data_IF_896990795312
#
_entry.id   IF_896990795312
#
_cell.length_a   1.000
_cell.length_b   1.000
_cell.length_c   1.000
_cell.angle_alpha   90.00
_cell.angle_beta   90.00
_cell.angle_gamma   90.00
#
_symmetry.space_group_name_H-M   'P 1'
#
loop_
_entity.id
_entity.type
_entity.pdbx_description
1 polymer ?
#
# COMPACT_ATOMS: atom_id res chain seq x y z
N UNK A 1 14.24 30.65 2.95
CA UNK A 1 13.35 29.95 3.33
C UNK A 1 12.43 30.54 3.46
N UNK A 2 11.68 30.83 3.11
CA UNK A 2 9.97 31.48 3.42
C UNK A 2 9.57 31.21 4.46
N UNK A 3 9.06 32.19 5.43
CA UNK A 3 8.05 31.68 6.99
C UNK A 3 7.28 31.19 6.74
N UNK A 4 6.25 31.07 5.83
CA UNK A 4 4.86 30.82 5.24
C UNK A 4 5.24 29.22 4.71
N UNK A 5 6.57 28.52 4.43
CA UNK A 5 6.70 27.29 3.62
C UNK A 5 7.35 26.81 4.82
N UNK A 6 7.89 27.50 5.64
CA UNK A 6 8.48 27.07 7.50
C UNK A 6 6.98 26.25 8.00
N UNK A 7 6.09 27.09 7.86
CA UNK A 7 5.02 27.09 8.95
C UNK A 7 3.78 25.58 8.01
N UNK A 8 3.95 25.57 6.95
CA UNK A 8 3.13 24.63 6.17
C UNK A 8 3.98 23.70 6.41
N UNK A 9 5.64 23.45 6.50
CA UNK A 9 6.40 22.16 6.33
C UNK A 9 5.46 21.68 7.52
N UNK A 10 5.95 22.49 8.56
CA UNK A 10 5.54 22.35 10.12
C UNK A 10 4.45 21.51 10.38
N UNK A 11 3.54 22.36 10.20
CA UNK A 11 2.30 21.55 10.22
C UNK A 11 1.42 20.37 9.62
N UNK A 12 2.32 19.75 8.14
CA UNK A 12 2.40 18.79 7.62
C UNK A 12 2.76 17.67 7.94
N UNK A 13 4.19 17.90 8.97
CA UNK A 13 5.10 16.99 9.46
C UNK A 13 4.33 16.56 10.73
N UNK A 14 3.62 17.29 11.11
CA UNK A 14 2.59 17.18 12.64
C UNK A 14 1.51 15.86 12.05
N UNK A 15 0.90 16.41 10.90
CA UNK A 15 -0.18 15.45 10.39
C UNK A 15 0.23 13.90 9.90
N UNK A 16 1.94 14.16 8.94
CA UNK A 16 2.28 12.86 9.10
C UNK A 16 2.68 11.98 10.09
N UNK A 17 3.30 12.54 11.16
CA UNK A 17 3.69 11.38 12.32
C UNK A 17 2.50 11.21 12.96
N UNK A 18 0.91 11.28 12.76
CA UNK A 18 0.32 11.12 12.94
C UNK A 18 -0.58 9.46 12.40
N UNK A 19 -0.84 10.03 10.48
CA UNK A 19 -0.63 9.25 9.75
C UNK A 19 0.22 7.86 9.50
N UNK A 20 1.49 8.12 10.86
CA UNK A 20 2.88 7.47 10.55
C UNK A 20 2.33 6.78 11.71
N UNK A 21 1.64 7.01 12.99
CA UNK A 21 1.46 5.92 14.12
C UNK A 21 0.39 5.67 14.16
N UNK A 22 -0.82 5.95 13.34
CA UNK A 22 -2.26 4.85 12.46
C UNK A 22 -1.69 3.86 11.71
N UNK A 23 -0.77 3.85 10.82
CA UNK A 23 0.30 2.95 9.72
C UNK A 23 0.66 2.23 11.12
N UNK A 24 1.42 2.09 11.94
CA UNK A 24 2.20 1.72 12.43
C UNK A 24 0.98 0.99 13.67
N UNK A 25 0.01 1.46 14.13
CA UNK A 25 -1.19 0.51 14.77
C UNK A 25 -1.88 -0.64 14.05
N UNK A 26 -2.26 -0.41 12.59
CA UNK A 26 -2.50 -0.63 11.00
C UNK A 26 -1.33 -2.30 11.39
N UNK A 27 -0.32 -2.07 11.03
CA UNK A 27 0.61 -3.27 11.17
C UNK A 27 0.60 -4.39 12.19
N UNK A 28 0.38 -3.64 13.42
CA UNK A 28 0.29 -3.83 15.24
C UNK A 28 -1.32 -5.04 14.65
N UNK A 29 -2.33 -4.46 14.21
CA UNK A 29 -3.36 -4.94 14.09
C UNK A 29 -3.28 -6.54 13.59
N UNK A 30 -2.48 -6.75 12.39
CA UNK A 30 -2.27 -8.06 11.36
C UNK A 30 -1.53 -8.94 11.84
N UNK A 31 -0.61 -8.33 12.76
CA UNK A 31 0.98 -9.13 12.62
C UNK A 31 0.69 -9.44 14.35
N UNK A 32 0.59 -9.10 15.40
CA UNK A 32 0.98 -9.27 16.66
C UNK A 32 -0.33 -8.65 17.95
N UNK A 33 -1.17 -8.19 17.23
CA UNK A 33 -2.78 -7.44 18.37
C UNK A 33 -3.65 -9.05 18.77
N UNK A 34 -3.73 -9.21 20.11
CA UNK A 34 -4.32 -10.05 20.58
C UNK A 34 -5.99 -9.95 19.93
N UNK A 35 -6.63 -11.23 19.22
CA UNK A 35 -7.76 -11.14 19.15
C UNK A 35 -8.88 -10.25 19.69
N UNK A 36 -8.46 -9.94 21.33
CA UNK A 36 -9.71 -9.04 21.79
C UNK A 36 -9.37 -7.90 21.60
N UNK A 37 -8.24 -7.27 21.20
CA UNK A 37 -7.77 -5.95 21.17
C UNK A 37 -8.79 -4.89 19.81
N UNK A 38 -9.52 -6.09 19.07
CA UNK A 38 -10.43 -5.46 18.09
C UNK A 38 -10.59 -4.16 18.12
N UNK A 39 -11.79 -3.82 18.98
CA UNK A 39 -12.44 -2.62 19.24
C UNK A 39 -11.93 -1.42 19.79
N UNK A 40 -11.08 -1.13 20.35
CA UNK A 40 -10.00 -0.52 21.31
C UNK A 40 -8.95 -0.40 20.02
N UNK A 41 -9.02 -1.22 19.15
CA UNK A 41 -8.04 -0.65 18.25
C UNK A 41 -8.81 0.12 16.97
N UNK A 42 -9.66 -0.43 16.80
CA UNK A 42 -10.81 0.41 15.76
C UNK A 42 -10.93 1.88 16.17
N UNK A 43 -10.96 2.04 17.32
CA UNK A 43 -11.63 3.55 18.18
C UNK A 43 -10.08 3.94 17.95
N UNK A 44 -8.71 3.60 18.17
CA UNK A 44 -7.76 4.70 18.18
C UNK A 44 -7.08 4.40 16.92
N UNK A 45 -7.74 3.93 15.66
CA UNK A 45 -7.28 4.40 14.33
C UNK A 45 -8.47 5.65 13.97
N UNK A 46 -9.60 5.26 14.43
CA UNK A 46 -10.56 6.21 13.76
C UNK A 46 -10.43 7.75 14.63
N UNK A 47 -9.73 7.61 15.77
CA UNK A 47 -9.35 8.65 16.40
C UNK A 47 -8.42 9.88 15.81
N UNK A 48 -7.03 8.99 15.78
CA UNK A 48 -6.16 9.51 15.02
C UNK A 48 -6.21 9.97 13.34
N UNK A 49 -7.14 8.97 12.80
CA UNK A 49 -7.27 9.64 10.95
C UNK A 49 -8.79 10.61 11.68
N UNK A 50 -8.95 10.57 12.15
CA UNK A 50 -10.09 12.24 12.82
C UNK A 50 -9.32 13.40 12.86
N UNK A 51 -8.37 12.96 13.79
CA UNK A 51 -7.43 14.14 14.50
C UNK A 51 -6.84 14.57 13.44
N UNK A 52 -5.56 13.73 12.58
CA UNK A 52 -5.20 13.80 11.29
C UNK A 52 -6.24 14.80 10.66
N UNK A 53 -6.96 14.27 9.82
CA UNK A 53 -7.69 14.99 9.03
C UNK A 53 -8.83 16.65 9.37
N UNK A 54 -8.66 16.85 10.81
CA UNK A 54 -9.35 17.99 11.17
C UNK A 54 -7.70 18.91 11.69
N UNK A 55 -6.90 18.63 11.68
CA UNK A 55 -5.29 19.10 11.59
C UNK A 55 -5.45 19.86 9.97
N UNK A 56 -5.57 19.18 8.93
CA UNK A 56 -5.48 19.06 7.84
C UNK A 56 -6.21 20.05 7.04
N UNK A 57 -7.32 20.01 6.88
CA UNK A 57 -8.28 21.03 6.62
C UNK A 57 -8.66 22.08 7.23
N UNK A 58 -7.88 22.37 7.82
CA UNK A 58 -7.96 23.97 8.61
C UNK A 58 -8.45 24.75 7.18
N UNK A 59 -8.61 26.32 7.82
CA UNK A 59 -9.00 27.34 6.92
C UNK A 59 -6.65 27.91 7.05
N UNK A 60 -6.38 28.12 7.88
CA UNK A 60 -4.97 28.12 8.26
C UNK A 60 -4.11 27.52 7.15
N UNK A 61 -4.72 26.00 6.52
CA UNK A 61 -3.48 25.22 5.96
C UNK A 61 -3.83 25.91 4.46
N UNK A 62 -5.34 25.93 3.93
CA UNK A 62 -5.16 26.80 3.06
C UNK A 62 -5.14 27.61 2.47
N UNK A 63 -4.73 28.93 3.72
CA UNK A 63 -4.32 30.26 2.94
C UNK A 63 -2.82 29.99 2.87
N UNK A 64 -2.15 29.23 3.89
CA UNK A 64 -1.12 28.57 3.50
C UNK A 64 -0.37 28.66 2.23
N UNK A 65 -1.60 27.42 1.83
CA UNK A 65 -1.31 27.35 0.46
C UNK A 65 -1.82 28.26 -0.78
N UNK A 66 -2.56 28.76 -0.62
CA UNK A 66 -2.55 30.29 -1.31
C UNK A 66 -1.65 31.26 -1.44
N UNK A 67 -0.98 31.19 -0.48
CA UNK A 67 -0.08 32.54 -0.18
C UNK A 67 1.15 32.04 -0.94
N UNK A 68 1.65 30.48 -1.03
CA UNK A 68 2.70 29.93 -2.03
C UNK A 68 2.53 29.79 -3.15
N UNK A 69 1.43 29.85 -3.44
CA UNK A 69 0.97 29.50 -5.20
C UNK A 69 1.68 30.41 -6.01
N UNK A 70 2.24 31.66 -5.51
CA UNK A 70 2.92 32.50 -6.16
C UNK A 70 4.35 32.78 -5.75
N UNK A 71 4.57 32.18 -4.66
CA UNK A 71 6.04 32.27 -4.55
C UNK A 71 7.08 32.10 -5.52
N UNK A 72 6.90 31.62 -6.79
CA UNK A 72 8.23 31.75 -7.97
C UNK A 72 9.20 30.74 -7.35
N UNK A 73 8.58 29.99 -6.98
CA UNK A 73 9.52 28.21 -6.81
C UNK A 73 10.04 27.72 -8.30
N UNK A 74 11.04 27.61 -8.51
CA UNK A 74 11.48 26.31 -9.78
C UNK A 74 10.29 25.48 -9.83
N UNK A 75 9.84 25.24 -11.00
CA UNK A 75 8.56 24.33 -11.02
C UNK A 75 8.78 22.80 -10.80
N UNK A 76 10.06 22.48 -10.83
CA UNK A 76 10.64 21.16 -10.50
C UNK A 76 11.29 20.75 -9.14
N UNK A 77 11.36 22.10 -8.35
CA UNK A 77 11.84 21.99 -6.73
C UNK A 77 10.76 21.24 -6.06
N UNK A 78 11.27 20.71 -5.08
CA UNK A 78 10.19 19.85 -3.70
C UNK A 78 9.57 21.35 -3.28
N UNK A 79 9.98 22.22 -3.10
CA UNK A 79 8.99 23.00 -2.80
C UNK A 79 8.00 23.14 -3.53
N UNK A 80 7.69 23.36 -4.77
CA UNK A 80 7.02 23.55 -5.91
C UNK A 80 5.76 22.08 -5.80
N UNK A 81 6.76 21.23 -5.67
CA UNK A 81 6.04 19.66 -5.46
C UNK A 81 5.03 19.79 -4.38
N UNK A 82 5.79 20.12 -3.12
CA UNK A 82 5.24 19.95 -2.23
C UNK A 82 4.04 20.88 -1.73
N UNK A 83 3.63 22.16 -3.06
CA UNK A 83 2.77 22.81 -2.35
C UNK A 83 1.53 22.14 -3.59
N UNK A 84 2.37 21.94 -4.50
CA UNK A 84 1.19 21.34 -5.91
C UNK A 84 0.25 19.98 -4.73
N UNK A 85 1.13 19.36 -4.43
CA UNK A 85 0.89 17.98 -4.03
C UNK A 85 -0.59 18.18 -2.75
N UNK A 86 0.27 18.83 -1.78
CA UNK A 86 -0.60 19.27 -0.68
C UNK A 86 -1.83 20.20 -1.01
N UNK A 87 -1.94 20.90 -2.19
CA UNK A 87 -2.94 21.77 -2.48
C UNK A 87 -4.20 20.30 -3.11
N UNK A 88 -3.80 19.75 -3.69
CA UNK A 88 -4.32 18.68 -4.27
C UNK A 88 -5.53 17.58 -3.54
N UNK A 89 -4.23 17.38 -2.30
CA UNK A 89 -4.93 16.42 -1.18
C UNK A 89 -5.90 17.34 -0.67
N UNK A 90 -5.49 18.71 -0.05
CA UNK A 90 -6.44 19.55 0.56
C UNK A 90 -7.40 19.68 0.21
N UNK A 91 -7.67 20.04 -1.18
CA UNK A 91 -8.81 20.18 -1.77
C UNK A 91 -10.02 19.32 -2.26
N UNK A 92 -9.13 18.17 -1.70
CA UNK A 92 -9.92 16.73 -1.64
C UNK A 92 -10.40 16.61 -0.26
N UNK A 93 -9.60 16.66 0.63
CA UNK A 93 -9.68 16.37 2.06
C UNK A 93 -11.23 17.48 2.76
N UNK A 94 -10.61 18.33 2.33
CA UNK A 94 -11.79 19.62 2.89
C UNK A 94 -13.26 19.72 2.45
N UNK A 95 -13.57 18.27 1.54
CA UNK A 95 -14.87 17.88 0.94
C UNK A 95 -15.66 16.95 1.53
N UNK A 96 -14.79 16.31 2.63
CA UNK A 96 -15.35 15.33 4.09
C UNK A 96 -15.08 15.69 4.54
N UNK A 97 -16.63 15.20 5.93
CA UNK A 97 -16.37 15.65 6.95
C UNK A 97 -15.45 14.90 8.04
N UNK A 98 -15.52 15.13 9.22
CA UNK A 98 -14.38 14.17 9.82
C UNK A 98 -15.15 13.31 10.65
N UNK A 99 -16.70 13.89 10.39
CA UNK A 99 -17.47 12.40 11.09
C UNK A 99 -17.55 11.27 10.15
N UNK A 100 -17.73 11.57 8.73
CA UNK A 100 -17.26 10.38 7.92
C UNK A 100 -16.23 9.78 7.82
N UNK A 101 -14.83 10.19 7.79
CA UNK A 101 -13.65 9.80 7.89
C UNK A 101 -13.55 8.74 9.22
N UNK A 102 -13.64 9.65 10.02
CA UNK A 102 -13.55 8.97 11.34
C UNK A 102 -14.52 7.12 11.26
N UNK A 103 -15.92 7.21 10.78
CA UNK A 103 -16.44 6.33 10.51
C UNK A 103 -16.07 5.61 9.13
N UNK A 104 -15.51 5.73 8.44
CA UNK A 104 -14.76 5.15 7.51
C UNK A 104 -13.66 4.37 8.12
N UNK A 105 -12.93 5.02 9.08
CA UNK A 105 -11.96 4.07 9.71
C UNK A 105 -12.23 3.30 10.87
N UNK A 106 -12.75 3.21 11.29
CA UNK A 106 -13.50 2.53 12.15
C UNK A 106 -14.31 1.24 12.14
N UNK A 107 -14.72 1.83 10.60
CA UNK A 107 -15.98 0.62 10.12
C UNK A 107 -14.61 -0.33 9.01
N UNK A 108 -13.35 -0.03 8.61
CA UNK A 108 -12.96 -0.32 7.95
C UNK A 108 -11.68 -1.25 8.87
N UNK A 109 -11.37 -0.72 9.78
CA UNK A 109 -10.65 -1.30 10.86
C UNK A 109 -11.31 -2.49 11.77
N UNK A 110 -12.98 -1.85 11.93
CA UNK A 110 -13.24 -3.54 12.45
C UNK A 110 -13.58 -4.51 11.58
N UNK A 111 -13.55 -4.35 10.30
CA UNK A 111 -14.37 -5.17 9.23
C UNK A 111 -12.89 -5.59 8.75
N UNK A 112 -11.58 -5.31 9.19
CA UNK A 112 -10.38 -6.39 9.12
C UNK A 112 -10.17 -7.71 9.59
N UNK A 113 -10.58 -7.61 10.77
CA UNK A 113 -10.87 -8.79 11.53
C UNK A 113 -11.74 -9.87 11.23
N UNK A 114 -13.70 -8.88 11.02
CA UNK A 114 -14.35 -9.78 10.25
C UNK A 114 -13.82 -10.37 9.19
N UNK A 115 -13.42 -9.65 7.95
CA UNK A 115 -12.72 -10.30 7.29
C UNK A 115 -11.34 -11.55 7.35
N UNK A 116 -10.63 -11.46 8.25
CA UNK A 116 -10.11 -12.40 8.38
C UNK A 116 -10.60 -13.57 8.75
N UNK A 117 -11.65 -13.67 9.92
CA UNK A 117 -12.23 -14.38 10.15
C UNK A 117 -13.39 -15.35 9.09
N UNK A 118 -13.88 -14.58 8.77
CA UNK A 118 -14.54 -14.83 7.12
C UNK A 118 -13.50 -15.98 6.29
N UNK A 119 -12.37 -15.02 6.12
CA UNK A 119 -11.71 -15.68 4.74
C UNK A 119 -11.27 -17.07 5.51
N UNK A 120 -10.94 -17.00 6.94
CA UNK A 120 -10.55 -18.31 7.90
C UNK A 120 -11.36 -19.42 7.18
N UNK A 121 -12.76 -18.89 7.59
CA UNK A 121 -14.15 -20.29 7.68
C UNK A 121 -14.72 -20.11 6.66
N UNK A 122 -14.22 -19.48 5.63
CA UNK A 122 -14.74 -19.44 3.75
C UNK A 122 -16.19 -18.94 3.99
N UNK A 123 -16.64 -18.41 4.55
CA UNK A 123 -18.00 -17.63 4.88
C UNK A 123 -18.13 -16.54 4.59
N UNK A 124 -18.50 -16.32 3.35
CA UNK A 124 -18.85 -14.69 3.09
C UNK A 124 -20.08 -14.33 3.45
N UNK A 125 -21.21 -15.03 4.21
CA UNK A 125 -21.94 -14.10 5.01
C UNK A 125 -22.07 -13.67 6.41
N UNK A 126 -20.82 -13.82 7.59
CA UNK A 126 -20.01 -13.35 8.19
C UNK A 126 -19.43 -11.49 7.89
N UNK A 127 -19.49 -11.43 6.33
CA UNK A 127 -18.68 -10.01 5.95
C UNK A 127 -19.49 -9.31 5.18
N UNK A 128 -20.73 -9.93 4.76
CA UNK A 128 -21.77 -8.84 3.96
C UNK A 128 -21.88 -8.18 4.26
N UNK A 129 -22.90 -8.13 5.40
CA UNK A 129 -22.98 -6.63 6.13
C UNK A 129 -21.80 -5.28 6.36
N UNK A 130 -20.84 -6.02 6.86
CA UNK A 130 -19.73 -4.87 6.84
C UNK A 130 -19.18 -4.36 5.68
N UNK A 131 -19.26 -5.52 4.33
CA UNK A 131 -18.56 -4.80 3.51
C UNK A 131 -19.48 -4.21 2.70
N UNK A 132 -21.40 -4.07 2.90
CA UNK A 132 -22.46 -3.57 2.26
C UNK A 132 -22.27 -1.80 3.03
N UNK A 133 -21.79 -2.05 4.09
CA UNK A 133 -21.59 -0.87 4.52
C UNK A 133 -20.12 0.37 3.96
N UNK A 134 -19.45 -0.41 4.40
CA UNK A 134 -17.87 -0.21 3.22
C UNK A 134 -18.17 -0.07 2.37
N UNK A 135 -18.85 -0.12 1.30
CA UNK A 135 -19.50 0.29 -0.16
C UNK A 135 -20.31 1.59 -0.01
N UNK A 136 -20.76 1.64 0.90
CA UNK A 136 -22.15 2.95 1.30
C UNK A 136 -21.42 3.86 1.55
N UNK A 137 -20.05 3.84 2.47
CA UNK A 137 -19.21 5.07 2.91
C UNK A 137 -18.04 5.29 2.13
N UNK A 138 -18.16 4.19 1.30
CA UNK A 138 -16.87 4.70 0.13
C UNK A 138 -18.22 5.27 -1.39
N UNK A 139 -19.32 5.12 -1.45
CA UNK A 139 -19.99 5.98 -2.53
C UNK A 139 -20.24 7.55 -1.62
N UNK A 140 -20.35 7.77 -0.14
CA UNK A 140 -21.07 8.71 -0.12
C UNK A 140 -19.28 9.51 0.21
N UNK A 141 -18.20 9.01 0.07
CA UNK A 141 -17.12 9.59 0.04
C UNK A 141 -16.44 10.05 -1.44
N UNK A 142 -17.07 9.00 -2.68
CA UNK A 142 -17.01 9.85 -4.23
C UNK A 142 -17.79 10.81 -4.27
N UNK A 143 -19.17 10.70 -3.54
CA UNK A 143 -20.44 11.74 -3.97
C UNK A 143 -19.68 12.84 -3.19
N UNK A 144 -19.01 13.20 -1.60
CA UNK A 144 -18.10 14.31 -1.56
C UNK A 144 -17.29 14.92 -2.19
N UNK A 145 -15.97 13.98 -3.04
CA UNK A 145 -15.36 14.34 -3.31
C UNK A 145 -15.92 14.80 -5.08
N UNK A 146 -16.90 14.53 -5.43
CA UNK A 146 -17.64 15.03 -6.94
C UNK A 146 -16.60 14.49 -8.21
N UNK A 147 -17.47 13.90 -9.26
CA UNK A 147 -17.12 13.18 -10.42
C UNK A 147 -17.47 13.80 -12.03
N UNK A 148 -17.02 13.74 -12.87
CA UNK A 148 -17.38 14.03 -13.97
C UNK A 148 -18.26 13.39 -15.25
N UNK A 149 -17.70 12.01 -15.06
CA UNK A 149 -18.03 10.80 -15.82
C UNK A 149 -18.53 9.47 -15.11
N UNK A 150 -17.34 9.30 -14.56
CA UNK A 150 -17.63 7.96 -13.38
C UNK A 150 -17.40 8.50 -11.88
N UNK A 151 -18.23 7.69 -11.05
CA UNK A 151 -18.25 7.57 -9.45
C UNK A 151 -17.07 7.40 -8.83
N UNK A 152 -16.99 6.60 -9.63
CA UNK A 152 -15.65 5.26 -9.52
C UNK A 152 -14.26 6.32 -9.70
N UNK A 153 -13.93 7.54 -10.64
CA UNK A 153 -12.68 8.03 -10.73
C UNK A 153 -12.51 9.16 -9.82
N UNK A 154 -13.73 9.51 -8.92
CA UNK A 154 -13.52 10.09 -7.56
C UNK A 154 -12.21 9.28 -6.86
N UNK A 155 -12.70 7.89 -6.03
CA UNK A 155 -12.00 6.89 -5.84
C UNK A 155 -10.59 6.60 -6.16
N UNK A 156 -10.56 6.36 -7.61
CA UNK A 156 -9.49 5.86 -8.48
C UNK A 156 -8.39 6.83 -7.99
N UNK A 157 -8.79 8.39 -8.29
CA UNK A 157 -7.72 9.64 -8.31
C UNK A 157 -6.77 9.23 -6.50
N UNK A 158 -7.55 8.55 -5.97
CA UNK A 158 -6.72 8.71 -4.21
C UNK A 158 -5.11 7.56 -4.32
N UNK A 159 -5.54 6.62 -5.28
CA UNK A 159 -4.83 5.52 -5.47
C UNK A 159 -3.51 6.08 -6.80
N UNK A 160 -4.01 6.66 -8.02
CA UNK A 160 -3.46 6.87 -9.41
C UNK A 160 -4.12 8.24 -9.50
N UNK A 161 -3.32 8.94 -9.33
CA UNK A 161 -3.81 10.75 -9.38
C UNK A 161 -4.36 10.74 -10.73
N UNK A 162 -5.45 11.85 -10.96
CA UNK A 162 -5.44 11.75 -12.51
C UNK A 162 -5.79 11.10 -13.40
N UNK A 163 -5.68 9.64 -13.06
CA UNK A 163 -6.19 8.96 -13.90
C UNK A 163 -7.68 8.57 -13.74
N UNK A 164 -8.40 7.96 -15.34
CA UNK A 164 -9.60 7.92 -15.22
C UNK A 164 -9.98 6.35 -15.54
N UNK A 165 -11.50 5.99 -14.88
CA UNK A 165 -11.99 4.75 -15.92
C UNK A 165 -11.44 4.58 -17.42
N UNK A 166 -12.20 5.35 -18.03
CA UNK A 166 -11.76 5.18 -20.16
C UNK A 166 -10.02 4.77 -19.86
N UNK A 167 -9.47 4.87 -19.21
CA UNK A 167 -8.17 5.29 -19.65
C UNK A 167 -7.62 3.53 -19.15
N UNK A 168 -7.99 3.15 -17.90
CA UNK A 168 -7.88 1.90 -17.59
C UNK A 168 -8.72 1.04 -18.59
N UNK A 169 -10.29 1.53 -18.94
CA UNK A 169 -10.48 0.20 -19.66
C UNK A 169 -9.46 0.12 -21.25
N UNK A 170 -9.14 1.27 -21.70
CA UNK A 170 -8.83 0.94 -22.49
C UNK A 170 -7.28 0.04 -22.65
N UNK A 171 -6.33 0.36 -21.48
CA UNK A 171 -5.49 -0.38 -21.19
C UNK A 171 -5.65 -1.90 -20.63
N UNK A 172 -6.76 -2.23 -20.54
CA UNK A 172 -7.36 -3.50 -20.39
C UNK A 172 -8.10 -4.23 -21.57
N UNK A 173 -8.26 -3.56 -22.79
CA UNK A 173 -8.85 -4.16 -23.66
C UNK A 173 -7.76 -4.36 -24.47
N UNK A 174 -6.92 -3.54 -24.48
CA UNK A 174 -5.33 -4.25 -25.30
C UNK A 174 -5.02 -5.41 -24.92
N UNK A 175 -4.75 -5.43 -23.31
CA UNK A 175 -4.08 -6.47 -22.47
C UNK A 175 -5.04 -7.70 -22.85
N UNK A 176 -6.17 -7.69 -22.30
CA UNK A 176 -7.02 -9.19 -22.96
C UNK A 176 -7.04 -9.50 -24.10
N UNK A 177 -6.90 -8.74 -25.39
CA UNK A 177 -6.58 -8.90 -26.72
C UNK A 177 -5.01 -9.65 -27.29
N UNK A 178 -4.32 -9.80 -25.41
CA UNK A 178 -3.17 -10.17 -26.26
C UNK A 178 -3.15 -11.65 -25.53
N UNK A 179 -3.60 -11.13 -24.13
CA UNK A 179 -3.23 -12.25 -22.94
C UNK A 179 -4.15 -12.80 -23.03
N UNK A 180 -5.31 -13.47 -23.26
CA UNK A 180 -6.73 -14.17 -22.98
C UNK A 180 -5.88 -15.12 -24.23
N UNK A 181 -5.58 -14.94 -25.34
CA UNK A 181 -5.64 -15.83 -26.43
C UNK A 181 -4.12 -16.50 -26.21
N UNK A 182 -3.08 -15.84 -25.71
CA UNK A 182 -1.69 -16.40 -24.61
C UNK A 182 -2.18 -17.21 -23.33
N UNK A 183 -3.08 -17.23 -22.70
CA UNK A 183 -3.08 -18.00 -21.88
C UNK A 183 -3.60 -19.38 -21.79
N UNK A 184 -5.20 -19.14 -23.02
CA UNK A 184 -5.59 -20.42 -23.80
C UNK A 184 -4.68 -21.21 -24.47
N UNK A 185 -3.72 -20.73 -25.01
CA UNK A 185 -2.46 -21.43 -25.74
C UNK A 185 -1.34 -22.11 -24.91
N UNK A 186 -1.19 -21.79 -23.51
CA UNK A 186 0.08 -22.26 -22.75
C UNK A 186 -1.22 -23.50 -22.21
N UNK A 187 -2.47 -23.19 -21.81
CA UNK A 187 -3.45 -23.84 -21.05
C UNK A 187 -3.66 -25.43 -22.55
N UNK A 188 -3.86 -25.23 -23.39
CA UNK A 188 -3.73 -26.71 -24.09
C UNK A 188 -2.19 -27.06 -24.13
N UNK A 189 -1.52 -26.53 -23.49
CA UNK A 189 -0.22 -27.20 -23.37
C UNK A 189 0.48 -27.34 -21.67
N UNK A 190 -0.51 -27.16 -20.72
CA UNK A 190 -0.44 -27.42 -19.43
C UNK A 190 0.33 -28.74 -18.95
N UNK A 191 0.17 -29.67 -19.33
CA UNK A 191 1.13 -30.45 -18.98
C UNK A 191 2.41 -30.81 -19.81
N UNK A 192 3.05 -29.61 -20.33
CA UNK A 192 4.31 -29.72 -21.11
C UNK A 192 5.27 -29.30 -19.97
N UNK A 193 5.28 -29.08 -18.57
CA UNK A 193 6.44 -28.66 -17.37
C UNK A 193 5.99 -29.81 -16.47
N UNK A 194 6.88 -30.79 -16.38
CA UNK A 194 6.71 -31.38 -14.66
C UNK A 194 6.82 -30.15 -13.66
N UNK A 195 5.71 -29.94 -12.97
CA UNK A 195 6.01 -28.79 -11.70
C UNK A 195 6.08 -29.53 -10.04
N UNK A 196 6.06 -30.98 -10.57
CA UNK A 196 5.65 -31.88 -9.42
C UNK A 196 7.12 -32.16 -8.11
N UNK A 197 7.90 -30.85 -8.53
CA UNK A 197 8.81 -30.62 -7.58
C UNK A 197 8.43 -29.36 -6.81
N UNK A 198 7.03 -28.84 -7.41
CA UNK A 198 6.77 -27.54 -6.17
C UNK A 198 5.75 -27.68 -5.44
N UNK A 199 5.17 -29.29 -5.79
CA UNK A 199 3.86 -30.20 -4.95
C UNK A 199 4.57 -30.69 -3.55
N UNK A 200 5.95 -30.45 -3.22
CA UNK A 200 6.40 -30.79 -2.12
C UNK A 200 6.17 -30.06 -0.66
N UNK A 201 6.54 -30.81 0.40
CA UNK A 201 6.65 -30.19 1.40
C UNK A 201 7.84 -29.72 1.96
N UNK A 202 7.99 -28.27 2.37
CA UNK A 202 9.14 -27.71 2.39
C UNK A 202 8.99 -26.97 3.94
N UNK A 203 10.21 -27.47 4.59
CA UNK A 203 10.28 -26.73 5.96
C UNK A 203 10.11 -25.53 6.45
N UNK A 204 9.31 -25.03 7.33
CA UNK A 204 8.49 -23.24 7.41
C UNK A 204 9.44 -22.56 7.90
N UNK A 205 10.57 -23.12 8.43
CA UNK A 205 12.30 -22.33 9.13
C UNK A 205 13.00 -22.14 8.44
N UNK A 206 13.14 -23.22 7.56
CA UNK A 206 14.16 -22.95 6.13
C UNK A 206 13.75 -22.31 5.09
N UNK A 207 12.16 -21.65 4.46
CA UNK A 207 11.14 -21.38 4.01
C UNK A 207 11.96 -19.60 4.44
N UNK A 208 11.62 -19.46 5.49
CA UNK A 208 11.99 -17.94 6.54
C UNK A 208 13.11 -17.90 6.32
N UNK A 209 14.25 -18.70 6.56
CA UNK A 209 15.51 -17.99 6.69
C UNK A 209 15.97 -17.81 5.06
N UNK A 210 15.29 -18.82 4.06
CA UNK A 210 15.63 -18.23 2.26
C UNK A 210 15.53 -17.27 2.02
N UNK A 211 14.41 -16.78 2.39
CA UNK A 211 13.47 -15.92 2.04
C UNK A 211 14.30 -14.66 3.00
N UNK A 212 14.39 -14.23 3.81
CA UNK A 212 15.23 -13.38 4.64
C UNK A 212 16.91 -13.51 4.05
N UNK A 213 17.26 -14.48 3.58
CA UNK A 213 18.62 -13.82 2.64
C UNK A 213 18.40 -13.58 1.52
N UNK A 214 17.25 -13.79 0.98
CA UNK A 214 16.77 -13.17 -0.14
C UNK A 214 16.72 -11.59 -0.11
N UNK A 215 15.93 -11.53 0.51
CA UNK A 215 15.52 -9.94 1.12
C UNK A 215 16.73 -9.38 1.06
N UNK A 216 17.55 -9.97 1.91
CA UNK A 216 18.84 -8.97 1.82
C UNK A 216 19.68 -9.21 0.90
N UNK A 217 19.85 -10.20 0.11
CA UNK A 217 20.71 -10.04 -1.08
C UNK A 217 20.06 -8.66 -2.35
N UNK A 218 18.65 -8.21 -2.32
CA UNK A 218 17.95 -7.46 -3.15
C UNK A 218 18.43 -5.96 -2.49
N UNK A 219 18.84 -6.12 -1.82
CA UNK A 219 19.11 -4.39 -1.25
C UNK A 219 18.41 -4.20 0.08
N UNK A 220 17.22 -4.79 0.60
CA UNK A 220 16.30 -4.19 1.59
C UNK A 220 17.20 -4.40 3.15
N UNK A 221 17.48 -2.92 3.45
CA UNK A 221 18.09 -2.77 4.93
C UNK A 221 16.94 -3.07 6.30
N UNK A 222 17.87 -4.53 6.99
CA UNK A 222 17.06 -5.23 8.15
C UNK A 222 17.44 -4.09 9.68
N UNK A 223 18.28 -2.80 9.40
CA UNK A 223 18.56 -2.02 10.34
C UNK A 223 17.51 -0.93 10.76
N UNK A 224 16.81 -0.77 9.32
CA UNK A 224 15.54 0.21 9.05
C UNK A 224 14.43 -0.62 8.22
N UNK A 225 14.68 -1.46 8.64
CA UNK A 225 13.08 -2.42 8.35
C UNK A 225 12.96 -4.13 9.04
N UNK A 226 11.78 -4.78 9.03
CA UNK A 226 12.02 -6.13 9.38
C UNK A 226 10.21 -6.63 8.21
N UNK A 227 10.73 -7.97 8.67
CA UNK A 227 9.70 -8.48 8.06
C UNK A 227 9.24 -10.01 9.06
N UNK A 228 8.09 -10.00 8.99
CA UNK A 228 6.99 -10.54 9.51
C UNK A 228 6.14 -11.49 9.15
N UNK A 229 5.02 -12.64 10.23
CA UNK A 229 4.03 -13.26 9.35
C UNK A 229 2.54 -12.41 9.61
N UNK A 230 2.21 -12.48 8.16
CA UNK A 230 0.72 -11.76 8.28
C UNK A 230 -0.64 -12.67 7.67
N UNK A 231 -1.84 -12.81 7.47
CA UNK A 231 -2.65 -13.55 6.90
C UNK A 231 -2.94 -13.29 5.05
N UNK A 232 -2.25 -11.73 4.76
CA UNK A 232 -2.40 -11.26 3.72
C UNK A 232 -1.12 -10.54 3.36
N UNK A 233 -0.04 -10.96 3.17
CA UNK A 233 1.32 -10.31 2.52
C UNK A 233 1.06 -8.65 2.29
N UNK A 234 1.80 -7.96 3.19
CA UNK A 234 1.65 -6.32 2.47
C UNK A 234 2.95 -5.75 3.36
N UNK A 235 3.09 -3.75 2.45
CA UNK A 235 4.59 -3.78 2.96
C UNK A 235 3.89 -2.14 3.60
N UNK A 236 4.66 -1.94 4.52
CA UNK A 236 3.56 -0.20 5.02
C UNK A 236 4.74 0.36 5.73
N UNK A 237 4.99 1.54 5.57
CA UNK A 237 6.17 2.76 6.21
C UNK A 237 5.90 3.64 7.34
N UNK A 238 6.45 3.79 7.58
CA UNK A 238 6.08 5.13 8.78
C UNK A 238 7.63 6.10 8.67
N UNK A 239 8.68 5.33 8.09
CA UNK A 239 9.72 6.78 7.92
C UNK A 239 10.32 5.74 6.92
N UNK A 240 11.21 6.57 6.39
CA UNK A 240 12.62 6.10 5.17
C UNK A 240 13.56 5.19 6.13
N UNK A 241 13.33 4.67 7.30
CA UNK A 241 14.42 4.46 8.51
C UNK A 241 13.07 3.53 9.09
N UNK A 242 11.96 3.47 8.78
CA UNK A 242 11.01 1.83 9.24
C UNK A 242 10.01 1.58 8.60
N UNK A 243 10.77 0.70 7.34
CA UNK A 243 9.88 0.11 6.25
C UNK A 243 9.47 -1.17 7.09
N UNK A 244 8.50 -1.75 7.17
CA UNK A 244 7.90 -3.10 7.34
C UNK A 244 7.33 -3.62 6.62
N UNK A 245 7.44 -5.13 6.39
CA UNK A 245 6.98 -6.47 5.17
C UNK A 245 6.38 -7.24 5.74
N UNK A 246 5.28 -8.34 5.33
CA UNK A 246 5.15 -8.78 5.77
C UNK A 246 4.97 -10.28 4.92
N UNK A 247 5.12 -11.90 5.17
CA UNK A 247 4.90 -12.40 4.13
C UNK A 247 3.70 -13.74 4.94
N UNK A 248 4.03 -14.21 3.77
CA UNK A 248 3.16 -15.72 4.50
C UNK A 248 3.41 -17.12 4.34
N UNK A 249 4.23 -17.86 5.08
CA UNK A 249 4.57 -19.43 4.53
C UNK A 249 3.51 -20.27 4.38
N UNK A 250 3.41 -21.10 3.83
CA UNK A 250 2.75 -22.71 3.58
C UNK A 250 4.05 -23.72 3.62
N UNK A 251 3.32 -24.75 4.36
CA UNK A 251 4.54 -26.02 4.32
C UNK A 251 4.54 -26.69 2.80
N UNK A 252 3.23 -26.50 2.16
CA UNK A 252 2.96 -27.19 0.96
C UNK A 252 2.71 -26.12 -0.41
N UNK A 253 3.34 -24.59 -0.14
CA UNK A 253 3.37 -23.85 -1.25
C UNK A 253 4.40 -22.87 -1.38
N UNK A 254 5.45 -24.03 -1.26
CA UNK A 254 6.76 -22.86 -1.62
C UNK A 254 6.53 -21.31 -2.00
N UNK A 255 6.52 -21.22 -3.23
CA UNK A 255 5.86 -19.79 -4.17
C UNK A 255 5.07 -18.68 -3.36
N UNK A 256 4.44 -18.87 -2.00
CA UNK A 256 4.01 -17.55 -1.61
C UNK A 256 4.84 -16.95 -0.45
N UNK A 257 5.72 -18.09 0.30
CA UNK A 257 7.09 -17.74 0.90
C UNK A 257 7.96 -15.82 0.40
N UNK A 258 8.47 -17.01 -0.88
CA UNK A 258 9.65 -16.59 -1.29
C UNK A 258 8.73 -15.49 -2.45
N UNK A 259 7.44 -15.56 -3.40
CA UNK A 259 7.55 -14.48 -3.88
C UNK A 259 7.02 -12.96 -3.32
N UNK A 260 5.97 -13.75 -2.37
CA UNK A 260 5.89 -12.50 -1.04
C UNK A 260 6.79 -11.98 -0.75
N UNK A 261 8.18 -12.17 -0.56
CA UNK A 261 8.69 -11.62 -0.39
C UNK A 261 9.39 -10.88 -0.87
N UNK A 262 9.82 -11.23 -2.12
CA UNK A 262 10.24 -10.31 -3.17
C UNK A 262 9.51 -9.13 -3.47
N UNK A 263 8.11 -9.64 -3.62
CA UNK A 263 6.98 -8.47 -4.15
C UNK A 263 7.12 -7.18 -2.94
N UNK A 264 7.04 -7.90 -1.91
CA UNK A 264 6.93 -6.68 -0.73
C UNK A 264 8.48 -6.14 -0.56
N UNK A 265 9.58 -6.73 -0.59
CA UNK A 265 10.27 -6.29 -0.61
C UNK A 265 11.30 -5.50 -1.96
N UNK A 266 10.46 -5.86 -2.68
CA UNK A 266 10.10 -4.63 -4.02
C UNK A 266 9.86 -3.08 -3.81
N UNK A 267 8.44 -3.35 -2.90
CA UNK A 267 8.13 -2.05 -2.72
C UNK A 267 8.69 -1.59 -1.07
N UNK A 268 9.22 -2.43 -0.15
CA UNK A 268 10.14 -1.90 0.51
C UNK A 268 12.00 -1.49 0.20
N UNK A 269 12.01 -1.70 -0.58
CA UNK A 269 12.94 -0.81 -1.69
C UNK A 269 12.82 -0.16 -1.97
N UNK A 270 11.22 0.39 -2.37
CA UNK A 270 10.91 1.76 -2.71
C UNK A 270 11.36 3.15 -1.74
N UNK A 271 10.79 2.13 -1.23
CA UNK A 271 10.38 3.04 0.43
C UNK A 271 11.77 3.02 0.80
N UNK A 272 12.95 2.55 1.13
CA UNK A 272 13.77 2.97 1.72
C UNK A 272 15.14 3.92 0.88
N UNK A 273 14.62 4.19 -0.49
CA UNK A 273 15.28 4.29 -1.31
C UNK A 273 14.91 5.61 -1.53
N UNK A 274 13.58 6.24 -1.37
CA UNK A 274 13.77 7.71 -1.09
C UNK A 274 14.29 8.67 -0.83
N UNK A 275 14.17 9.91 -0.95
CA UNK A 275 15.25 10.75 -0.96
C UNK A 275 15.18 11.48 0.78
N UNK A 276 15.86 11.24 1.61
CA UNK A 276 15.90 10.95 3.40
C UNK A 276 15.89 12.64 3.75
N UNK A 277 15.89 13.08 2.17
CA UNK A 277 14.97 15.45 3.18
C UNK A 277 14.05 14.88 2.61
N UNK A 278 12.99 14.44 1.81
CA UNK A 278 11.91 13.87 1.95
C UNK A 278 11.08 13.17 3.12
N UNK A 279 11.83 12.77 3.81
CA UNK A 279 10.97 12.39 5.24
C UNK A 279 10.35 13.23 6.20
N UNK A 280 9.33 12.70 6.46
CA UNK A 280 8.52 13.54 7.08
C UNK A 280 7.75 14.85 6.18
N UNK A 281 7.54 14.17 5.41
CA UNK A 281 6.99 15.37 4.60
C UNK A 281 5.46 14.57 3.55
N UNK A 282 4.78 15.23 2.91
CA UNK A 282 3.68 14.38 2.06
C UNK A 282 4.78 13.89 0.85
N UNK A 283 5.69 14.00 0.31
CA UNK A 283 6.68 13.99 -0.95
C UNK A 283 7.31 12.58 -0.56
N UNK A 284 7.21 12.11 0.94
CA UNK A 284 7.61 10.92 1.12
C UNK A 284 6.76 9.67 0.75
N UNK A 285 8.00 8.46 0.05
CA UNK A 285 7.15 7.17 -0.19
C UNK A 285 6.74 6.99 -2.01
N UNK A 286 6.06 6.28 -2.04
CA UNK A 286 5.76 5.98 -3.63
C UNK A 286 4.30 7.02 -4.04
N UNK A 287 4.87 7.74 -5.08
CA UNK A 287 4.16 8.68 -6.55
C UNK A 287 3.04 8.25 -6.44
N UNK A 288 2.48 6.98 -6.60
CA UNK A 288 1.41 6.14 -6.89
C UNK A 288 1.30 4.94 -6.39
N UNK A 289 0.14 3.94 -6.43
CA UNK A 289 -0.14 2.62 -6.37
C UNK A 289 0.54 1.96 -7.74
N UNK A 290 0.19 2.09 -8.83
CA UNK A 290 0.77 1.95 -10.19
C UNK A 290 2.27 1.77 -9.99
N UNK A 291 2.68 2.82 -9.58
CA UNK A 291 4.55 2.84 -9.63
C UNK A 291 4.65 1.86 -8.94
N UNK A 292 4.36 2.29 -7.84
CA UNK A 292 5.02 1.13 -6.24
C UNK A 292 4.42 -0.23 -6.55
N UNK A 293 3.64 -0.86 -7.16
CA UNK A 293 3.44 -2.30 -7.53
C UNK A 293 4.18 -2.07 -8.92
N UNK A 294 4.99 -1.69 -9.90
CA UNK A 294 6.30 -1.56 -11.03
C UNK A 294 7.21 -2.46 -9.98
N UNK A 295 6.99 -1.54 -8.80
CA UNK A 295 8.72 -2.13 -8.27
C UNK A 295 8.68 -3.54 -7.53
N UNK A 296 7.31 -3.80 -7.00
CA UNK A 296 7.29 -5.26 -6.30
C UNK A 296 7.07 -5.63 -7.46
N UNK A 297 6.44 -6.01 -8.84
CA UNK A 297 6.39 -6.93 -9.78
C UNK A 297 7.52 -6.89 -10.37
N UNK A 298 8.38 -5.81 -10.79
CA UNK A 298 9.97 -5.80 -11.37
C UNK A 298 10.66 -7.06 -10.41
N UNK A 299 10.63 -6.62 -9.03
CA UNK A 299 11.66 -8.20 -7.96
C UNK A 299 10.54 -8.99 -8.24
N UNK A 300 9.95 -8.90 -7.92
CA UNK A 300 8.69 -10.44 -8.08
C UNK A 300 9.02 -11.59 -9.45
N UNK A 301 8.80 -10.51 -10.68
CA UNK A 301 8.50 -11.61 -11.39
C UNK A 301 9.86 -11.53 -12.40
N UNK A 302 10.19 -9.86 -12.96
CA UNK A 302 11.00 -9.51 -13.69
C UNK A 302 12.63 -10.22 -13.34
N UNK A 303 12.78 -10.22 -12.16
CA UNK A 303 13.92 -10.74 -11.46
C UNK A 303 13.75 -11.85 -10.69
N UNK A 304 12.99 -12.55 -9.75
CA UNK A 304 12.67 -13.45 -9.27
C UNK A 304 11.94 -14.49 -10.08
N UNK A 305 11.18 -14.65 -10.94
CA UNK A 305 11.26 -15.43 -11.87
C UNK A 305 11.61 -15.77 -13.00
N UNK A 306 12.86 -14.73 -13.29
CA UNK A 306 13.91 -14.92 -14.03
C UNK A 306 14.80 -15.91 -13.85
N UNK A 307 14.70 -16.67 -15.32
CA UNK A 307 16.15 -17.75 -15.50
C UNK A 307 17.82 -17.81 -14.55
N UNK A 308 18.06 -16.20 -14.67
CA UNK A 308 19.63 -15.88 -14.21
C UNK A 308 19.05 -16.13 -12.56
N UNK A 309 18.22 -15.65 -12.10
CA UNK A 309 17.48 -15.35 -10.38
C UNK A 309 18.23 -17.60 -9.87
N UNK A 310 17.40 -17.81 -10.58
CA UNK A 310 17.16 -19.54 -10.42
C UNK A 310 18.37 -20.42 -10.87
N UNK A 311 19.56 -19.67 -11.41
CA UNK A 311 20.55 -20.32 -12.15
C UNK A 311 21.84 -20.31 -10.24
N UNK A 312 21.24 -19.10 -9.84
CA UNK A 312 22.22 -18.55 -9.06
C UNK A 312 21.59 -19.14 -7.39
N UNK A 313 20.43 -19.26 -7.70
CA UNK A 313 19.70 -19.48 -5.81
C UNK A 313 18.95 -21.04 -6.52
N UNK A 314 18.95 -21.83 -7.03
CA UNK A 314 18.81 -23.03 -6.96
C UNK A 314 20.02 -23.98 -6.37
N UNK A 315 20.72 -24.08 -6.67
CA UNK A 315 22.16 -25.15 -6.22
C UNK A 315 21.71 -24.39 -4.21
N UNK A 316 21.09 -23.61 -3.67
CA UNK A 316 21.24 -23.50 -2.33
C UNK A 316 20.30 -23.49 -1.95
N UNK A 317 18.58 -23.34 -2.68
CA UNK A 317 17.49 -24.00 -2.23
C UNK A 317 17.51 -25.38 -2.58
N UNK A 318 18.55 -26.50 -2.75
CA UNK A 318 18.61 -27.74 -2.91
C UNK A 318 19.61 -28.35 -1.84
N UNK A 319 19.50 -27.55 -0.71
CA UNK A 319 21.18 -27.75 0.74
C UNK A 319 19.41 -27.47 1.89
#
# INVERSE_FOLDING_TARGET
>A
MNQTLKTLKSKLADIHNIQAASAVLGWDQQVLMPPGGAEARANQLATLDKIGHELFITDEIGQLLEDLAGAGFAADSDEASLVRVARHDYDKARKLSPQLVEEISRTCSLGQQIWAKARAENDFSQFQETLAKIIDLSIQKAEAYGYEDSIYDALLDDYEPSVKTAEINRVFDELKATLVPLVQAISEHAGAVDASVLDQEFDEAAQWDFGMEILKAIGFDLERGRQDKSVHPFTTSFSVNDVRLTTRVYKDFFSSALFGTLHEGGHGLYEQNVDPSLDGTLLVGGTSLGVHESQSRLWENVVGRGKPFWQHYYPKLQQ
#
